data_IF_810350269330
#
_entry.id   IF_810350269330
#
_cell.length_a   1.000
_cell.length_b   1.000
_cell.length_c   1.000
_cell.angle_alpha   90.00
_cell.angle_beta   90.00
_cell.angle_gamma   90.00
#
_symmetry.space_group_name_H-M   'P 1'
#
loop_
_entity.id
_entity.type
_entity.pdbx_description
1 polymer ?
#
# COMPACT_ATOMS: atom_id res chain seq x y z
N UNK A 1 -6.24 20.12 10.19
CA UNK A 1 -7.43 19.52 10.29
C UNK A 1 -8.35 19.32 11.35
N UNK A 2 -8.96 18.50 12.09
CA UNK A 2 -8.89 18.10 13.23
C UNK A 2 -9.08 16.33 13.21
N UNK A 3 -8.76 15.37 13.90
CA UNK A 3 -8.88 13.76 13.91
C UNK A 3 -10.28 13.35 14.30
N UNK A 4 -10.95 13.77 14.82
CA UNK A 4 -12.89 13.83 14.93
C UNK A 4 -13.32 13.77 13.58
N UNK A 5 -12.68 15.04 12.55
CA UNK A 5 -13.14 14.77 11.06
C UNK A 5 -12.79 13.90 10.39
N UNK A 6 -11.46 13.41 10.92
CA UNK A 6 -10.93 12.12 9.85
C UNK A 6 -11.65 10.74 10.39
N UNK A 7 -12.14 10.34 11.40
CA UNK A 7 -12.65 9.85 12.22
C UNK A 7 -14.01 9.36 11.66
N UNK A 8 -14.86 10.65 11.52
CA UNK A 8 -15.79 10.72 11.21
C UNK A 8 -16.45 10.25 9.21
N UNK A 9 -15.24 10.67 9.11
CA UNK A 9 -14.67 10.38 7.33
C UNK A 9 -14.17 8.68 7.49
N UNK A 10 -13.88 8.06 8.69
CA UNK A 10 -12.69 7.11 8.48
C UNK A 10 -13.15 5.71 7.50
N UNK A 11 -14.32 5.68 7.05
CA UNK A 11 -14.32 4.97 4.86
C UNK A 11 -13.20 5.56 4.38
N UNK A 12 -13.12 6.84 3.93
CA UNK A 12 -12.54 7.68 3.19
C UNK A 12 -10.80 7.06 3.43
N UNK A 13 -10.81 7.63 4.65
CA UNK A 13 -9.17 7.86 5.33
C UNK A 13 -9.00 5.88 5.31
N UNK A 14 -9.54 5.65 5.59
CA UNK A 14 -9.40 3.78 5.22
C UNK A 14 -8.42 3.51 3.73
N UNK A 15 -9.44 4.43 3.00
CA UNK A 15 -9.15 3.86 1.28
C UNK A 15 -8.43 4.76 1.33
N UNK A 16 -8.04 6.06 1.01
CA UNK A 16 -6.76 6.63 1.07
C UNK A 16 -5.62 6.25 1.38
N UNK A 17 -5.32 5.77 3.08
CA UNK A 17 -4.25 4.81 3.17
C UNK A 17 -4.15 3.52 2.17
N UNK A 18 -5.13 3.10 1.73
CA UNK A 18 -4.64 1.54 0.58
C UNK A 18 -3.98 2.81 -0.83
N UNK A 19 -4.41 3.71 -1.08
CA UNK A 19 -3.82 4.34 -1.98
C UNK A 19 -2.41 4.98 -2.13
N UNK A 20 -2.24 5.33 -0.98
CA UNK A 20 -0.89 5.67 0.01
C UNK A 20 -0.15 4.19 -0.03
N UNK A 21 -0.40 2.90 0.17
CA UNK A 21 0.41 1.42 0.38
C UNK A 21 0.65 1.65 -0.67
N UNK A 22 -0.33 1.42 -2.44
CA UNK A 22 -0.01 1.35 -3.64
C UNK A 22 1.29 2.40 -4.21
N UNK A 23 0.56 3.23 -3.86
CA UNK A 23 1.01 4.58 -4.75
C UNK A 23 2.51 4.32 -4.47
N UNK A 24 3.25 4.01 -2.87
CA UNK A 24 4.84 4.09 -2.68
C UNK A 24 5.17 2.77 -2.42
N UNK A 25 4.17 1.64 -3.13
CA UNK A 25 4.56 0.14 -3.33
C UNK A 25 4.81 -0.81 -2.34
N UNK A 26 4.47 -0.24 -1.71
CA UNK A 26 3.89 -1.30 -0.10
C UNK A 26 2.92 -2.18 -0.56
N UNK A 27 3.36 -3.81 0.36
CA UNK A 27 2.54 -4.60 0.93
C UNK A 27 1.99 -4.25 2.14
N UNK A 28 0.77 -4.54 2.29
CA UNK A 28 0.27 -4.52 3.99
C UNK A 28 0.66 -4.63 5.10
N UNK A 29 1.88 -5.76 4.82
CA UNK A 29 2.75 -6.05 5.82
C UNK A 29 4.09 -5.57 5.93
N UNK A 30 5.02 -4.72 4.89
CA UNK A 30 5.72 -4.27 5.02
C UNK A 30 5.24 -2.46 5.87
N UNK A 31 4.00 -2.31 5.12
CA UNK A 31 3.50 -0.94 5.60
C UNK A 31 3.27 -0.91 7.02
N UNK A 32 2.52 -2.40 7.80
CA UNK A 32 2.61 -2.83 9.16
C UNK A 32 3.95 -2.62 9.90
N UNK A 33 4.58 -3.17 9.58
CA UNK A 33 5.88 -2.43 9.76
C UNK A 33 6.73 -1.36 10.30
N UNK A 34 6.54 -1.25 8.79
CA UNK A 34 7.22 0.80 8.78
C UNK A 34 6.63 1.69 9.87
N UNK A 35 4.67 1.16 9.98
CA UNK A 35 4.04 2.22 11.21
C UNK A 35 3.80 1.62 12.36
N UNK A 36 4.37 0.47 12.36
CA UNK A 36 3.97 -0.37 13.83
C UNK A 36 2.49 -0.65 14.22
N UNK A 37 2.35 -0.88 13.72
CA UNK A 37 0.29 -1.12 13.85
C UNK A 37 0.56 -2.66 13.34
N UNK A 38 -0.23 -3.22 13.61
CA UNK A 38 -0.39 -4.82 13.69
C UNK A 38 -1.10 -4.89 12.44
N UNK A 39 -1.38 -5.88 11.89
CA UNK A 39 -1.57 -6.07 10.29
C UNK A 39 -3.20 -6.27 10.70
N UNK A 40 -3.79 -6.98 11.39
CA UNK A 40 -5.16 -7.19 11.78
C UNK A 40 -5.33 -5.71 12.16
N UNK A 41 -4.80 -5.01 12.59
CA UNK A 41 -5.45 -3.24 13.18
C UNK A 41 -5.63 -2.47 11.71
N UNK A 42 -4.10 -2.43 10.97
CA UNK A 42 -4.27 -1.81 9.68
C UNK A 42 -5.82 -2.20 8.89
N UNK A 43 -5.84 -3.69 8.83
CA UNK A 43 -6.96 -3.70 8.18
C UNK A 43 -8.05 -3.26 8.13
N UNK A 44 -8.30 -3.35 9.87
CA UNK A 44 -9.70 -2.40 9.99
C UNK A 44 -9.25 -1.09 9.61
N UNK A 45 -8.18 -0.62 9.82
CA UNK A 45 -8.38 0.89 9.33
C UNK A 45 -8.68 1.26 8.02
N UNK A 46 -7.89 0.75 7.02
CA UNK A 46 -7.99 0.35 5.53
C UNK A 46 -9.90 0.26 5.74
N UNK A 47 -10.34 -0.69 6.06
CA UNK A 47 -11.94 -1.26 5.99
C UNK A 47 -12.77 0.20 6.63
N UNK A 48 -12.20 0.95 7.36
CA UNK A 48 -13.24 2.04 8.02
C UNK A 48 -13.34 1.23 9.81
N UNK A 49 -13.40 0.11 9.76
CA UNK A 49 -13.70 -0.66 11.18
C UNK A 49 -12.92 -0.49 12.39
N UNK A 50 -12.66 0.81 12.76
CA UNK A 50 -12.22 1.33 13.60
C UNK A 50 -13.12 1.81 14.49
N UNK A 51 -14.02 1.51 15.43
CA UNK A 51 -15.17 2.50 16.43
C UNK A 51 -14.51 2.98 17.58
N UNK A 52 -13.50 2.98 17.87
CA UNK A 52 -13.09 3.98 18.83
C UNK A 52 -12.23 5.20 18.61
N UNK A 53 -12.62 6.18 18.69
CA UNK A 53 -12.01 7.75 18.53
C UNK A 53 -10.15 7.32 18.86
N UNK A 54 -10.59 7.13 20.06
CA UNK A 54 -8.95 7.02 20.65
C UNK A 54 -7.80 6.06 20.21
N UNK A 55 -8.25 4.75 19.62
CA UNK A 55 -7.38 3.50 19.12
C UNK A 55 -7.55 4.45 17.48
N UNK A 56 -8.10 5.28 16.86
CA UNK A 56 -8.31 5.64 15.39
C UNK A 56 -7.47 6.59 15.69
N UNK A 57 -7.21 7.93 16.76
CA UNK A 57 -5.95 8.72 16.86
C UNK A 57 -5.07 8.21 16.67
N UNK A 58 -5.01 7.28 17.58
CA UNK A 58 -3.17 6.17 18.12
C UNK A 58 -2.99 6.38 16.84
N UNK A 59 -3.63 5.23 15.64
CA UNK A 59 -3.10 4.94 14.83
C UNK A 59 -3.10 5.36 13.44
N UNK A 60 -3.80 6.70 13.15
CA UNK A 60 -3.61 7.47 12.61
C UNK A 60 -2.11 8.61 12.34
N UNK A 61 -1.81 8.47 14.03
CA UNK A 61 -0.47 9.72 14.10
C UNK A 61 0.09 9.14 13.89
N UNK A 62 0.64 7.71 13.74
CA UNK A 62 1.48 6.53 13.35
C UNK A 62 1.90 6.57 11.93
N UNK A 63 0.74 7.07 11.20
CA UNK A 63 0.82 6.59 10.07
C UNK A 63 1.29 8.08 9.33
N UNK A 64 0.58 9.26 9.78
CA UNK A 64 0.67 10.80 9.59
C UNK A 64 2.45 10.97 9.86
N UNK A 65 3.19 10.21 10.61
CA UNK A 65 4.22 10.32 11.12
C UNK A 65 5.48 9.59 10.35
N UNK A 66 5.12 8.41 9.62
CA UNK A 66 5.66 7.57 9.02
C UNK A 66 5.91 8.10 7.69
N UNK A 67 4.63 8.66 7.17
CA UNK A 67 4.83 9.03 5.30
C UNK A 67 5.24 10.45 5.32
N UNK A 68 5.79 11.23 6.73
CA UNK A 68 5.60 12.76 7.17
C UNK A 68 4.79 13.52 6.01
N UNK A 69 2.99 13.39 6.95
CA UNK A 69 2.38 13.91 6.11
C UNK A 69 1.38 14.41 7.13
N UNK A 70 0.50 15.49 6.84
CA UNK A 70 -0.43 16.12 8.01
C UNK A 70 -1.76 15.51 7.47
N UNK A 71 -2.88 16.03 8.51
CA UNK A 71 -4.33 15.83 8.33
C UNK A 71 -4.97 16.18 7.03
N UNK A 72 -4.96 16.84 6.52
CA UNK A 72 -5.32 17.52 5.26
C UNK A 72 -4.78 16.99 4.32
N UNK A 73 -3.88 16.63 4.06
CA UNK A 73 -3.49 15.69 2.87
C UNK A 73 -3.83 14.01 2.86
N UNK A 74 -3.81 13.79 4.56
CA UNK A 74 -4.43 12.26 4.50
C UNK A 74 -5.73 12.67 3.84
N UNK A 75 -6.50 13.79 4.49
CA UNK A 75 -8.29 13.61 3.83
C UNK A 75 -8.38 13.96 2.56
N UNK A 76 -7.54 15.03 1.89
CA UNK A 76 -7.77 15.25 0.87
C UNK A 76 -6.36 14.14 -0.73
N UNK A 77 -5.95 13.13 0.10
CA UNK A 77 -5.50 12.46 -0.79
C UNK A 77 -5.94 11.90 -1.90
N UNK A 78 -5.00 12.37 -3.08
CA UNK A 78 -5.44 11.86 -4.33
C UNK A 78 -4.41 10.85 -5.00
N UNK A 79 -4.43 9.73 -5.32
CA UNK A 79 -3.80 8.98 -5.75
C UNK A 79 -3.23 9.05 -6.77
N UNK A 80 -1.89 8.39 -7.09
CA UNK A 80 -1.07 8.96 -8.12
C UNK A 80 -1.30 7.86 -9.49
N UNK A 81 -1.54 6.80 -9.61
CA UNK A 81 -2.34 5.97 -9.91
C UNK A 81 -3.75 5.71 -10.04
N UNK A 82 -4.45 7.27 -10.82
CA UNK A 82 -5.64 6.61 -11.66
C UNK A 82 -5.98 5.52 -12.27
N UNK A 83 -6.65 4.68 -11.90
CA UNK A 83 -6.53 3.47 -12.52
C UNK A 83 -7.58 3.31 -14.18
N UNK A 84 -6.26 3.84 -14.55
CA UNK A 84 -6.36 3.41 -16.12
C UNK A 84 -6.11 1.79 -16.13
N UNK A 85 -6.89 1.39 -17.10
CA UNK A 85 -6.97 -0.30 -17.26
C UNK A 85 -5.78 -0.49 -17.69
N UNK A 86 -4.59 -0.43 -17.63
CA UNK A 86 -3.67 -0.81 -18.29
C UNK A 86 -2.97 -1.41 -17.19
N UNK A 87 -2.51 -2.90 -17.33
CA UNK A 87 -1.79 -3.28 -16.46
C UNK A 87 -0.21 -2.42 -16.44
N UNK A 88 -0.09 -1.92 -14.96
CA UNK A 88 1.40 -1.33 -14.87
C UNK A 88 2.09 -2.51 -14.35
N UNK A 89 3.32 -2.55 -14.58
CA UNK A 89 4.13 -3.77 -14.55
C UNK A 89 4.73 -2.74 -12.98
N UNK A 90 4.19 -3.34 -11.96
CA UNK A 90 5.38 -2.85 -10.60
C UNK A 90 6.15 -3.94 -10.65
N UNK A 91 6.99 -3.76 -10.85
CA UNK A 91 8.71 -4.26 -10.92
C UNK A 91 9.05 -4.38 -9.58
N UNK A 92 8.53 -4.60 -8.64
CA UNK A 92 9.52 -4.77 -7.34
C UNK A 92 9.95 -5.93 -6.72
N UNK A 93 11.57 -5.53 -6.51
CA UNK A 93 12.63 -6.55 -6.55
C UNK A 93 12.47 -5.99 -4.47
N UNK A 94 12.27 -7.02 -3.61
CA UNK A 94 12.26 -6.66 -2.38
C UNK A 94 13.34 -7.26 -1.96
N UNK A 95 14.20 -8.48 -2.46
CA UNK A 95 15.35 -9.16 -1.81
C UNK A 95 16.02 -8.22 -1.40
N UNK A 96 16.63 -8.61 -0.44
CA UNK A 96 18.00 -8.59 0.55
C UNK A 96 19.07 -8.12 -0.02
N UNK A 97 19.76 -7.19 -0.25
CA UNK A 97 21.13 -6.75 -0.98
C UNK A 97 21.94 -8.11 -1.62
N UNK A 98 21.78 -9.27 -0.67
CA UNK A 98 23.25 -10.11 -0.52
C UNK A 98 22.12 -11.79 -1.19
N UNK A 99 20.66 -11.06 -1.97
CA UNK A 99 19.86 -12.45 -2.03
C UNK A 99 20.23 -12.58 -3.42
N UNK A 100 20.76 -13.87 -3.62
CA UNK A 100 21.40 -14.61 -5.04
C UNK A 100 19.83 -15.50 -5.36
N UNK A 101 18.95 -15.74 -6.24
CA UNK A 101 18.11 -16.76 -6.70
C UNK A 101 19.45 -17.78 -7.02
N UNK A 102 18.81 -19.04 -6.30
CA UNK A 102 19.34 -20.30 -6.98
C UNK A 102 18.79 -20.71 -7.88
N UNK A 103 19.15 -21.36 -8.72
CA UNK A 103 18.99 -21.85 -10.62
C UNK A 103 18.09 -22.45 -10.71
N UNK A 104 17.07 -22.98 -9.93
CA UNK A 104 15.72 -23.06 -10.13
C UNK A 104 14.69 -22.27 -10.69
N UNK A 105 15.09 -21.17 -9.54
CA UNK A 105 14.13 -20.12 -9.33
C UNK A 105 14.41 -19.20 -10.38
N UNK A 106 15.69 -18.72 -10.41
CA UNK A 106 16.16 -18.44 -11.54
C UNK A 106 15.32 -18.82 -13.18
N UNK A 107 15.84 -20.12 -13.48
CA UNK A 107 14.68 -20.74 -14.12
C UNK A 107 13.23 -20.36 -14.72
N UNK A 108 12.80 -20.57 -13.13
CA UNK A 108 11.14 -20.14 -13.04
C UNK A 108 10.85 -18.94 -13.40
N UNK A 109 11.71 -17.56 -13.06
CA UNK A 109 11.31 -16.22 -13.86
C UNK A 109 11.74 -16.04 -14.88
N UNK A 110 12.67 -16.43 -15.28
CA UNK A 110 13.01 -16.17 -17.14
C UNK A 110 11.30 -16.67 -17.82
N UNK A 111 11.01 -18.08 -17.57
CA UNK A 111 9.84 -18.21 -18.23
C UNK A 111 8.21 -17.67 -17.57
N UNK A 112 8.52 -16.73 -16.69
CA UNK A 112 7.62 -15.89 -16.11
C UNK A 112 7.34 -15.09 -16.89
N UNK A 113 8.94 -14.37 -17.27
CA UNK A 113 9.13 -13.02 -18.42
C UNK A 113 8.76 -12.86 -19.55
N UNK A 114 8.88 -14.59 -20.02
CA UNK A 114 8.81 -14.81 -21.30
C UNK A 114 7.27 -15.12 -22.14
N UNK A 115 6.24 -15.56 -20.47
CA UNK A 115 4.96 -15.45 -20.81
C UNK A 115 4.71 -13.59 -20.92
N UNK A 116 5.18 -13.32 -19.82
CA UNK A 116 4.30 -11.82 -19.96
C UNK A 116 5.59 -11.04 -21.24
N UNK A 117 5.95 -11.07 -21.48
CA UNK A 117 6.34 -10.71 -22.55
C UNK A 117 5.78 -10.82 -24.19
N UNK A 118 5.04 -12.20 -23.85
CA UNK A 118 4.06 -12.70 -25.35
C UNK A 118 2.79 -11.90 -25.34
N UNK A 119 2.32 -11.86 -23.71
CA UNK A 119 1.11 -11.40 -23.70
C UNK A 119 1.08 -9.79 -23.99
N UNK A 120 1.76 -9.38 -23.99
CA UNK A 120 2.61 -7.78 -24.28
C UNK A 120 2.38 -7.38 -26.00
N UNK A 121 2.53 -8.76 -26.40
CA UNK A 121 2.67 -8.67 -27.81
C UNK A 121 1.31 -8.71 -28.49
N UNK A 122 0.42 -9.85 -27.99
CA UNK A 122 -0.94 -9.68 -28.29
C UNK A 122 -1.82 -8.99 -27.60
N UNK A 123 -1.81 -8.61 -26.52
CA UNK A 123 -2.31 -7.15 -25.92
C UNK A 123 -2.26 -6.09 -25.84
N UNK A 124 -1.52 -5.34 -26.70
CA UNK A 124 -1.56 -4.31 -27.15
C UNK A 124 -2.86 -4.05 -28.50
#
# INVERSE_FOLDING_TARGET
>A
MSMELLFENRKLIGKNILNIIKDNGYTKSSFSRLTNISRPTLDKLIKGEVDSLATFKTHIQKILDSQDMDEEQLLNYVPKYNAKKEPVFALSDNAPENHALNPNAQEMFGILEDIVHMCELYYN
#
